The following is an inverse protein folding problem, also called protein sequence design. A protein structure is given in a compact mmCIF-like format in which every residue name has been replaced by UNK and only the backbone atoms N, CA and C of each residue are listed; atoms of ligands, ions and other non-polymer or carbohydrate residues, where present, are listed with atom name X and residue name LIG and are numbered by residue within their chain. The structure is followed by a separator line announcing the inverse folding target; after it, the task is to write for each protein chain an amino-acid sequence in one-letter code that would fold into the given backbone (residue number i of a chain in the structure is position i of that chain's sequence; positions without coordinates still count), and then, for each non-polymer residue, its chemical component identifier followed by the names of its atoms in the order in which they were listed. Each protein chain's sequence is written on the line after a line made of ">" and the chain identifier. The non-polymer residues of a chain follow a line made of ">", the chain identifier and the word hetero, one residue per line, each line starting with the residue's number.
data_IF_244881343263
#
_entry.id   IF_244881343263
#
_cell.length_a   1.000
_cell.length_b   1.000
_cell.length_c   1.000
_cell.angle_alpha   90.00
_cell.angle_beta   90.00
_cell.angle_gamma   90.00
#
_symmetry.space_group_name_H-M   'P 1'
#
loop_
_entity.id
_entity.type
_entity.pdbx_description
1 polymer ?
#
# COMPACT_ATOMS: atom_id res chain seq x y z
N UNK A 1 -16.48 -14.41 3.60
CA UNK A 1 -15.22 -13.57 4.35
C UNK A 1 -15.96 -11.94 4.96
N UNK A 2 -15.33 -11.30 5.12
CA UNK A 2 -15.73 -9.59 5.52
C UNK A 2 -14.39 -8.94 5.64
N UNK A 3 -14.07 -7.71 4.31
CA UNK A 3 -13.43 -7.30 4.27
C UNK A 3 -13.31 -5.57 4.60
N UNK A 4 -12.51 -5.14 5.05
CA UNK A 4 -12.68 -3.33 5.41
C UNK A 4 -11.30 -3.07 4.73
N UNK A 5 -11.21 -1.75 4.27
CA UNK A 5 -10.05 -1.28 3.75
C UNK A 5 -9.98 0.05 3.83
N UNK A 6 -8.63 0.44 4.86
CA UNK A 6 -8.71 2.21 5.26
C UNK A 6 -7.80 2.59 4.44
N UNK A 7 -7.61 3.98 3.89
CA UNK A 7 -6.23 4.64 3.48
C UNK A 7 -6.02 5.82 4.55
N UNK A 8 -4.91 6.01 4.65
CA UNK A 8 -4.07 6.86 5.48
C UNK A 8 -4.06 8.48 4.73
N UNK A 9 -4.89 9.04 5.23
CA UNK A 9 -4.96 10.51 4.78
C UNK A 9 -3.93 11.17 4.68
N UNK A 10 -2.93 11.20 3.43
CA UNK A 10 -1.72 12.02 3.06
C UNK A 10 -0.68 11.34 4.24
N UNK A 11 -0.23 10.24 4.10
CA UNK A 11 0.34 9.65 5.10
C UNK A 11 1.57 9.93 5.45
N UNK A 12 2.47 10.41 4.52
CA UNK A 12 3.83 10.97 4.90
C UNK A 12 3.80 12.24 5.37
N UNK A 13 3.13 13.24 5.25
CA UNK A 13 2.54 14.06 5.96
C UNK A 13 2.32 14.64 7.44
N UNK A 14 1.76 12.93 7.87
CA UNK A 14 1.59 12.72 8.92
C UNK A 14 3.12 12.45 9.84
N UNK A 15 3.73 12.08 9.18
CA UNK A 15 5.52 12.18 9.94
C UNK A 15 6.02 13.45 10.16
N UNK A 16 6.38 13.79 11.23
CA UNK A 16 6.88 15.02 11.41
C UNK A 16 8.60 14.81 11.52
N UNK A 17 9.40 15.45 11.28
CA UNK A 17 10.81 15.48 10.63
C UNK A 17 11.29 15.50 11.70
N UNK A 18 12.80 15.73 12.11
CA UNK A 18 13.85 15.78 13.37
C UNK A 18 14.05 17.15 12.77
N UNK A 19 15.04 18.39 14.10
CA UNK A 19 15.24 19.22 13.39
C UNK A 19 16.10 19.46 12.85
N UNK A 20 17.26 18.27 12.62
CA UNK A 20 18.59 18.06 11.33
C UNK A 20 17.49 17.84 9.91
N UNK A 21 16.42 16.91 9.74
CA UNK A 21 16.29 16.63 8.42
C UNK A 21 15.54 17.69 8.15
N UNK A 22 14.83 18.30 9.10
CA UNK A 22 14.50 20.01 8.67
C UNK A 22 14.68 21.01 7.80
N UNK A 23 16.68 20.88 8.52
CA UNK A 23 17.13 21.57 7.52
C UNK A 23 18.02 21.05 6.23
N UNK A 24 18.16 20.03 5.98
CA UNK A 24 18.37 19.00 5.10
C UNK A 24 17.77 18.77 3.95
N UNK A 25 16.06 19.17 4.25
CA UNK A 25 14.85 19.21 3.41
C UNK A 25 14.54 20.79 3.09
N UNK A 26 14.93 21.87 3.73
CA UNK A 26 14.84 23.03 3.50
C UNK A 26 14.78 23.06 2.12
N UNK A 27 13.94 24.20 1.69
CA UNK A 27 13.62 24.42 -0.10
C UNK A 27 13.82 26.08 -0.20
N UNK A 28 15.09 26.57 -0.95
CA UNK A 28 15.20 27.98 -1.12
C UNK A 28 14.27 28.25 -2.36
N UNK A 29 13.35 29.76 -1.73
CA UNK A 29 12.85 30.33 -2.79
C UNK A 29 13.22 31.55 -2.49
N UNK A 30 12.60 32.28 -3.89
CA UNK A 30 13.17 34.00 -4.23
C UNK A 30 12.33 34.66 -2.59
N UNK A 31 11.91 34.45 -2.01
CA UNK A 31 11.19 34.83 -0.75
C UNK A 31 12.36 34.41 0.95
N UNK A 32 12.74 33.50 0.60
CA UNK A 32 13.60 33.07 1.69
C UNK A 32 13.74 31.45 1.33
N UNK A 33 14.36 30.92 2.74
CA UNK A 33 14.42 29.32 2.74
C UNK A 33 13.19 29.18 3.80
N UNK A 34 12.60 27.96 3.42
CA UNK A 34 11.00 27.35 3.73
C UNK A 34 11.73 25.97 4.32
N UNK A 35 11.56 25.63 5.39
CA UNK A 35 11.71 24.79 6.41
C UNK A 35 10.69 23.99 6.74
N UNK A 36 10.42 22.39 5.89
CA UNK A 36 9.61 21.44 6.14
C UNK A 36 8.98 21.03 7.35
N UNK A 37 8.23 20.79 8.49
CA UNK A 37 7.59 20.39 9.45
C UNK A 37 7.55 18.87 9.51
N UNK A 38 7.12 18.51 8.52
CA UNK A 38 6.64 16.51 7.77
C UNK A 38 7.11 16.76 6.82
N UNK A 39 7.17 15.47 6.91
CA UNK A 39 7.63 14.83 5.52
C UNK A 39 7.06 14.67 4.43
N UNK A 40 7.88 14.63 3.35
CA UNK A 40 6.93 14.56 1.84
C UNK A 40 7.11 13.87 0.57
N UNK A 41 6.54 13.80 -0.46
CA UNK A 41 6.81 13.00 -1.53
C UNK A 41 8.50 13.34 -1.87
N UNK A 42 9.19 12.25 -2.93
CA UNK A 42 10.69 12.32 -3.02
C UNK A 42 11.37 12.24 -1.99
N UNK A 43 11.34 11.79 -1.15
CA UNK A 43 12.34 11.53 0.11
C UNK A 43 12.47 10.08 -0.40
N UNK A 44 13.98 9.86 -0.61
CA UNK A 44 13.89 7.94 -0.49
C UNK A 44 13.67 7.05 0.18
N UNK A 45 13.74 7.52 1.82
CA UNK A 45 13.68 6.58 3.07
C UNK A 45 12.05 6.96 3.28
N UNK A 46 11.57 7.84 3.33
CA UNK A 46 10.03 7.96 3.73
C UNK A 46 8.97 6.68 3.85
N UNK A 47 8.76 6.40 2.52
CA UNK A 47 7.95 5.05 2.08
C UNK A 47 8.36 4.14 3.18
N UNK A 48 9.66 3.57 3.41
CA UNK A 48 10.12 2.31 4.00
C UNK A 48 9.64 2.76 5.88
N UNK A 49 10.16 4.14 5.87
CA UNK A 49 10.36 4.59 7.66
C UNK A 49 8.54 4.17 7.64
N UNK A 50 7.73 4.95 6.80
CA UNK A 50 6.50 5.38 7.02
C UNK A 50 5.70 3.32 7.09
N UNK A 51 5.58 3.02 6.55
CA UNK A 51 6.04 1.49 6.44
C UNK A 51 6.00 0.85 7.57
N UNK A 52 7.43 1.29 8.54
CA UNK A 52 7.80 0.42 9.44
C UNK A 52 6.96 1.25 10.70
N UNK A 53 6.91 2.41 10.96
CA UNK A 53 6.29 2.87 11.36
C UNK A 53 4.58 2.59 12.05
N UNK A 54 3.81 2.10 10.80
CA UNK A 54 2.49 1.55 10.33
C UNK A 54 2.60 0.24 11.14
N UNK A 55 3.48 -0.79 10.87
CA UNK A 55 3.79 -2.54 11.12
C UNK A 55 4.53 -2.20 12.68
N UNK A 56 4.99 -1.61 12.66
CA UNK A 56 5.83 -2.44 13.79
C UNK A 56 5.32 -0.75 15.13
N UNK A 57 4.48 -0.13 15.11
CA UNK A 57 4.30 0.94 16.20
C UNK A 57 2.94 0.90 16.30
N UNK A 58 2.34 1.27 15.32
CA UNK A 58 0.62 1.66 14.91
C UNK A 58 -0.13 0.08 14.78
N UNK A 59 -0.10 -0.85 14.41
CA UNK A 59 -0.42 -2.01 13.78
C UNK A 59 -0.14 -3.28 14.59
N UNK A 60 1.15 -2.89 15.40
CA UNK A 60 2.34 -4.35 15.81
C UNK A 60 1.01 -5.44 16.66
N UNK A 61 1.41 -6.47 16.16
CA UNK A 61 0.41 -7.89 16.89
C UNK A 61 -0.80 -7.36 16.15
N UNK A 62 -1.48 -6.71 15.18
CA UNK A 62 -2.83 -7.00 14.76
C UNK A 62 -2.66 -7.59 13.59
N UNK A 63 -1.22 -8.45 12.72
CA UNK A 63 -1.21 -8.45 11.84
C UNK A 63 -1.82 -10.22 11.64
N UNK A 64 -1.41 -11.21 12.96
CA UNK A 64 -2.18 -11.80 13.22
C UNK A 64 -3.79 -12.38 13.71
N UNK A 65 -4.27 -11.17 13.54
CA UNK A 65 -5.34 -10.81 13.85
C UNK A 65 -6.38 -10.68 12.27
N UNK A 66 -5.60 -10.60 11.35
CA UNK A 66 -6.16 -10.43 10.35
C UNK A 66 -5.83 -8.63 10.14
N UNK A 67 -5.12 -8.18 10.47
CA UNK A 67 -5.03 -6.57 9.45
C UNK A 67 -4.00 -6.50 8.82
N UNK A 68 -3.70 -6.34 7.70
CA UNK A 68 -2.39 -6.32 7.05
C UNK A 68 -2.22 -4.47 6.20
N UNK A 69 -0.79 -3.82 6.31
CA UNK A 69 -0.65 -2.98 6.13
C UNK A 69 0.43 -2.87 4.94
N UNK A 70 0.31 -1.79 4.04
CA UNK A 70 1.14 -1.43 3.20
C UNK A 70 1.54 -0.14 2.66
N UNK A 71 2.30 0.78 3.38
CA UNK A 71 2.60 1.83 3.25
C UNK A 71 0.93 2.82 3.89
N UNK A 72 0.33 3.47 2.65
CA UNK A 72 -0.68 4.12 3.47
C UNK A 72 -2.03 3.19 3.27
N UNK A 73 -1.75 2.35 3.13
CA UNK A 73 -3.54 0.57 2.98
C UNK A 73 -3.01 -0.14 3.70
N UNK A 74 -4.11 -0.04 4.38
CA UNK A 74 -4.40 -1.22 5.70
C UNK A 74 -5.89 -1.95 5.05
N UNK A 75 -5.70 -3.08 5.05
CA UNK A 75 -6.42 -4.01 4.83
C UNK A 75 -7.08 -4.65 6.49
N UNK A 76 -8.21 -4.77 6.97
CA UNK A 76 -8.82 -5.16 7.66
C UNK A 76 -9.79 -6.57 7.53
N UNK A 77 -9.66 -7.68 7.79
CA UNK A 77 -10.16 -9.43 6.90
C UNK A 77 -10.41 -10.26 8.09
N UNK A 78 -11.37 -10.76 8.13
CA UNK A 78 -12.23 -11.25 8.85
C UNK A 78 -13.37 -12.80 8.35
N UNK A 79 -13.38 -13.93 9.01
CA UNK A 79 -14.29 -14.84 8.63
C UNK A 79 -15.93 -14.51 8.29
N UNK A 80 -16.44 -13.62 9.21
CA UNK A 80 -18.09 -13.28 9.56
C UNK A 80 -17.51 -11.82 10.24
N UNK A 81 -19.07 -11.19 10.27
CA UNK A 81 -18.78 -9.63 10.80
C UNK A 81 -18.98 -9.94 12.66
N UNK A 82 -19.31 -10.80 13.27
CA UNK A 82 -19.24 -10.60 14.43
C UNK A 82 -17.88 -10.85 14.97
N UNK A 83 -16.89 -11.62 13.76
CA UNK A 83 -15.24 -11.46 14.72
C UNK A 83 -14.74 -10.22 13.73
N UNK A 84 -15.74 -9.64 12.85
CA UNK A 84 -15.14 -8.08 11.63
C UNK A 84 -15.27 -7.11 13.21
N UNK A 85 -15.82 -6.86 13.63
CA UNK A 85 -16.18 -5.81 14.47
C UNK A 85 -15.11 -5.37 15.79
N UNK A 86 -14.79 -6.52 16.15
CA UNK A 86 -13.79 -6.22 17.32
C UNK A 86 -12.21 -5.84 16.57
N UNK A 87 -11.94 -6.16 15.61
CA UNK A 87 -10.40 -5.85 14.89
C UNK A 87 -10.68 -4.95 14.19
N UNK A 88 -12.06 -4.43 13.64
CA UNK A 88 -12.41 -3.03 13.10
C UNK A 88 -12.18 -1.87 14.42
N UNK A 89 -12.45 -1.79 15.56
CA UNK A 89 -12.56 -1.82 16.67
C UNK A 89 -11.12 -1.45 17.36
N UNK A 90 -10.54 -2.07 17.55
CA UNK A 90 -8.91 -2.09 17.87
C UNK A 90 -8.38 -1.78 16.97
N UNK A 91 -8.20 -1.65 15.36
CA UNK A 91 -7.49 -0.93 14.34
C UNK A 91 -8.01 0.73 15.09
N UNK A 92 -8.93 0.64 14.79
CA UNK A 92 -9.10 2.46 14.79
C UNK A 92 -8.76 2.91 16.55
N UNK A 93 -8.86 1.90 17.84
CA UNK A 93 -8.55 2.68 18.73
C UNK A 93 -6.65 2.64 18.77
N UNK A 94 -6.18 2.20 17.81
CA UNK A 94 -4.56 2.31 17.07
C UNK A 94 -4.35 3.17 16.35
N UNK A 95 -5.01 3.71 15.35
CA UNK A 95 -5.35 5.21 14.75
C UNK A 95 -5.51 6.12 15.09
N UNK A 96 -6.13 6.29 16.29
CA UNK A 96 -6.71 7.14 17.22
C UNK A 96 -4.91 7.49 18.28
N UNK A 97 -4.74 6.21 19.28
CA UNK A 97 -3.75 6.28 19.61
C UNK A 97 -2.77 6.65 19.10
N UNK A 98 -2.19 6.30 17.81
CA UNK A 98 -0.77 7.15 17.04
C UNK A 98 -1.54 8.30 16.41
N UNK A 99 -2.28 8.92 16.20
CA UNK A 99 -3.04 9.86 15.74
C UNK A 99 -2.68 9.88 14.15
N UNK A 100 -3.11 8.59 13.94
CA UNK A 100 -2.94 8.70 12.49
C UNK A 100 -4.33 9.16 12.07
N UNK A 101 -4.21 9.80 10.98
CA UNK A 101 -5.90 10.04 10.18
C UNK A 101 -5.95 9.48 8.90
N UNK A 102 -7.16 8.51 8.68
CA UNK A 102 -7.69 8.08 7.78
C UNK A 102 -8.59 9.14 6.73
N UNK A 103 -8.43 8.52 5.58
CA UNK A 103 -9.18 9.48 4.42
C UNK A 103 -10.58 8.47 4.68
N UNK A 104 -11.62 9.24 5.00
CA UNK A 104 -12.88 8.44 5.35
C UNK A 104 -13.81 8.12 3.66
N UNK A 105 -13.44 8.79 2.77
CA UNK A 105 -13.84 8.98 1.40
C UNK A 105 -13.44 7.80 0.96
N UNK A 106 -11.87 7.53 1.03
CA UNK A 106 -11.54 6.41 0.64
C UNK A 106 -11.38 4.99 1.12
N UNK A 107 -11.98 5.05 2.70
CA UNK A 107 -12.19 3.58 3.19
C UNK A 107 -13.42 3.38 2.51
N UNK A 108 -13.02 1.98 2.95
CA UNK A 108 -14.54 0.86 2.98
C UNK A 108 -14.79 -0.27 4.04
N UNK A 109 -15.68 -0.11 4.21
CA UNK A 109 -16.28 -1.05 5.37
C UNK A 109 -17.14 -1.84 5.24
N UNK A 110 -16.79 -3.35 5.67
CA UNK A 110 -17.70 -4.77 5.76
C UNK A 110 -18.32 -5.08 4.31
N UNK A 111 -17.18 -5.43 3.12
CA UNK A 111 -17.74 -5.80 2.10
C UNK A 111 -17.17 -6.77 2.03
N UNK A 112 -17.85 -7.57 1.18
CA UNK A 112 -17.36 -9.19 0.87
C UNK A 112 -16.26 -9.07 -0.12
N UNK A 113 -15.53 -7.98 -0.23
CA UNK A 113 -14.22 -8.36 -0.95
C UNK A 113 -13.83 -7.09 -0.89
N UNK A 114 -12.12 -7.39 -1.08
CA UNK A 114 -11.19 -6.01 -0.95
C UNK A 114 -10.56 -5.90 -2.20
N UNK A 115 -9.62 -5.06 -2.40
CA UNK A 115 -8.72 -4.41 -3.37
C UNK A 115 -7.41 -4.07 -2.93
N UNK A 116 -6.89 -5.23 -2.75
CA UNK A 116 -5.62 -4.85 -1.90
C UNK A 116 -4.36 -4.94 -2.45
N UNK A 117 -2.98 -4.44 -2.82
CA UNK A 117 -2.10 -4.31 -3.61
C UNK A 117 -2.51 -4.36 -5.23
N UNK A 118 -3.16 -3.97 -5.35
CA UNK A 118 -3.87 -4.26 -6.84
C UNK A 118 -4.35 -5.60 -7.34
N UNK A 119 -4.93 -6.77 -6.18
CA UNK A 119 -5.21 -8.04 -6.20
C UNK A 119 -6.66 -8.01 -5.83
N UNK A 120 -7.62 -8.34 -6.45
CA UNK A 120 -9.03 -8.72 -5.98
C UNK A 120 -8.62 -9.71 -4.64
N UNK A 121 -9.21 -9.90 -3.43
CA UNK A 121 -9.04 -10.46 -2.48
C UNK A 121 -10.69 -10.87 -2.24
N UNK A 122 -11.44 -12.36 -1.85
CA UNK A 122 -12.66 -12.64 -1.69
C UNK A 122 -12.54 -13.84 -0.80
N UNK A 123 -13.36 -14.25 -0.89
CA UNK A 123 -13.83 -15.39 0.72
C UNK A 123 -13.17 -16.60 -0.18
N UNK A 124 -12.78 -16.58 -1.84
CA UNK A 124 -12.47 -18.23 -2.46
C UNK A 124 -10.88 -17.63 -2.75
N UNK A 125 -10.36 -16.71 -2.23
CA UNK A 125 -9.01 -16.61 -3.03
C UNK A 125 -8.63 -14.81 -2.97
N UNK A 126 -7.44 -14.93 -4.13
CA UNK A 126 -7.02 -14.22 -4.51
C UNK A 126 -7.03 -13.88 -5.99
N UNK A 127 -6.89 -12.77 -6.99
CA UNK A 127 -7.29 -12.79 -8.48
C UNK A 127 -7.08 -11.33 -8.39
N UNK A 128 -6.16 -11.50 -10.10
CA UNK A 128 -5.53 -10.02 -10.41
C UNK A 128 -6.91 -9.19 -10.87
N UNK A 129 -7.02 -7.78 -10.78
CA UNK A 129 -8.18 -7.08 -11.17
C UNK A 129 -8.56 -7.09 -12.88
N UNK A 130 -9.60 -6.87 -13.36
CA UNK A 130 -9.81 -7.41 -14.78
C UNK A 130 -9.06 -5.89 -15.59
N UNK A 131 -8.50 -4.53 -14.83
CA UNK A 131 -7.86 -4.18 -15.28
C UNK A 131 -6.83 -3.87 -15.89
N UNK A 132 -5.67 -4.91 -14.66
CA UNK A 132 -4.57 -5.37 -15.03
C UNK A 132 -4.27 -6.55 -15.74
N UNK A 133 -5.48 -7.48 -16.10
CA UNK A 133 -5.52 -8.21 -16.94
C UNK A 133 -5.78 -7.94 -18.57
N UNK A 134 -6.55 -7.03 -18.22
CA UNK A 134 -6.93 -6.32 -19.98
C UNK A 134 -5.27 -5.43 -20.38
N UNK A 135 -4.49 -4.82 -19.46
CA UNK A 135 -2.97 -4.25 -19.04
C UNK A 135 -2.21 -5.37 -19.68
N UNK A 136 -2.93 -6.68 -19.84
CA UNK A 136 -1.75 -7.27 -20.50
C UNK A 136 -2.39 -7.86 -21.54
N UNK A 137 -3.76 -8.07 -21.80
CA UNK A 137 -3.94 -8.41 -23.45
C UNK A 137 -3.66 -7.37 -24.28
N UNK A 138 -3.40 -5.76 -23.96
CA UNK A 138 -3.15 -4.65 -24.71
C UNK A 138 -1.46 -4.92 -24.74
N UNK A 139 -0.96 -5.39 -24.08
CA UNK A 139 0.63 -5.35 -24.74
C UNK A 139 1.07 -5.37 -25.76
N UNK A 140 2.00 -4.66 -26.43
CA UNK A 140 2.36 -5.26 -27.54
C UNK A 140 3.53 -5.49 -27.56
N UNK A 141 3.52 -6.38 -28.78
CA UNK A 141 5.10 -7.54 -28.73
C UNK A 141 6.80 -6.04 -28.74
N UNK A 142 7.28 -6.61 -27.94
CA UNK A 142 8.49 -5.18 -28.15
C UNK A 142 9.15 -5.94 -29.40
N UNK A 143 9.32 -4.80 -30.26
CA UNK A 143 9.57 -4.51 -31.62
C UNK A 143 11.40 -4.47 -31.52
N UNK A 144 11.72 -3.99 -30.35
CA UNK A 144 13.17 -3.69 -30.12
C UNK A 144 13.78 -4.28 -29.04
N UNK A 145 15.46 -4.46 -28.72
CA UNK A 145 16.05 -4.58 -27.91
C UNK A 145 15.59 -3.40 -26.23
N UNK A 146 15.42 -2.81 -26.72
CA UNK A 146 15.42 -1.67 -25.47
C UNK A 146 13.87 -1.73 -24.73
N UNK A 147 12.75 -2.61 -25.53
CA UNK A 147 11.45 -2.67 -25.26
C UNK A 147 11.44 -4.10 -24.17
N UNK A 148 12.04 -5.10 -24.73
CA UNK A 148 12.39 -6.47 -23.89
C UNK A 148 12.21 -5.97 -22.30
N UNK A 149 13.34 -5.30 -21.62
CA UNK A 149 13.56 -5.42 -20.07
C UNK A 149 12.13 -5.07 -19.55
N UNK A 150 11.09 -3.56 -20.06
CA UNK A 150 10.15 -3.38 -19.45
C UNK A 150 9.15 -4.21 -19.63
N UNK A 151 9.14 -4.57 -21.06
CA UNK A 151 8.18 -5.64 -21.39
C UNK A 151 7.88 -6.93 -20.22
N UNK A 152 9.41 -7.83 -20.26
CA UNK A 152 9.48 -8.84 -18.88
C UNK A 152 9.10 -8.18 -17.10
N UNK A 153 9.34 -7.11 -17.26
CA UNK A 153 9.11 -6.32 -16.18
C UNK A 153 7.74 -6.34 -15.46
N UNK A 154 7.08 -5.83 -16.82
CA UNK A 154 5.46 -5.86 -16.12
C UNK A 154 5.01 -7.38 -16.55
N UNK A 155 5.84 -8.28 -17.40
CA UNK A 155 4.51 -9.87 -17.29
C UNK A 155 5.27 -10.41 -16.41
N UNK A 156 6.65 -10.26 -15.47
CA UNK A 156 6.96 -11.14 -14.35
C UNK A 156 6.08 -10.28 -13.09
N UNK A 157 5.01 -9.45 -13.15
CA UNK A 157 4.29 -9.35 -12.38
C UNK A 157 3.00 -10.41 -11.82
N UNK A 158 2.96 -11.04 -13.07
CA UNK A 158 2.01 -12.12 -13.25
C UNK A 158 2.52 -13.37 -12.82
N UNK A 159 3.64 -13.73 -12.80
CA UNK A 159 4.34 -15.10 -12.32
C UNK A 159 4.04 -16.02 -11.82
N UNK A 160 3.28 -15.20 -10.55
CA UNK A 160 2.94 -16.41 -9.90
C UNK A 160 1.60 -17.31 -10.68
N UNK A 161 1.01 -16.40 -11.22
CA UNK A 161 -0.19 -17.03 -12.37
C UNK A 161 0.21 -17.93 -13.45
N UNK A 162 1.43 -17.54 -13.82
CA UNK A 162 2.25 -18.43 -14.99
C UNK A 162 2.39 -19.76 -14.33
N UNK A 163 2.69 -20.68 -15.12
CA UNK A 163 3.41 -21.92 -14.94
C UNK A 163 4.57 -22.34 -14.53
N UNK A 164 5.38 -23.13 -14.33
CA UNK A 164 6.48 -23.30 -13.89
C UNK A 164 7.59 -22.97 -15.11
N UNK A 165 6.97 -23.36 -16.48
CA UNK A 165 8.01 -22.90 -17.16
C UNK A 165 8.10 -21.21 -17.50
N UNK A 166 7.52 -20.39 -16.99
CA UNK A 166 7.92 -19.30 -16.88
C UNK A 166 8.85 -17.94 -16.59
N UNK A 167 9.82 -19.08 -15.58
CA UNK A 167 11.36 -18.54 -15.03
C UNK A 167 12.39 -18.95 -16.44
N UNK A 168 11.90 -20.13 -17.04
CA UNK A 168 12.39 -20.65 -18.18
C UNK A 168 12.70 -19.58 -19.61
N UNK A 169 11.49 -19.05 -19.62
CA UNK A 169 11.06 -18.17 -20.32
C UNK A 169 11.66 -16.58 -20.53
N UNK A 170 11.75 -16.52 -19.64
CA UNK A 170 12.30 -14.74 -18.94
C UNK A 170 13.61 -14.83 -18.58
N UNK A 171 14.29 -16.03 -18.66
CA UNK A 171 15.88 -15.84 -18.26
C UNK A 171 17.12 -15.46 -18.55
#
# INVERSE_FOLDING_TARGET
>A
KVFSDLDAEKGFDQLRLTERAKLLLAIVTPHGQLVPETAGFGVHGVPVYFQHCMSHHVFEGLEENGVETFIDDVNAHSEDFETHVPILEDTFKRCFKWRVTLNGSKCTLNNDHSIFLAHEVDGDGHRHTDKRLQGVADLKEPANKKQIKPYIGYVNYFRDYCGMDFADLTA
#
